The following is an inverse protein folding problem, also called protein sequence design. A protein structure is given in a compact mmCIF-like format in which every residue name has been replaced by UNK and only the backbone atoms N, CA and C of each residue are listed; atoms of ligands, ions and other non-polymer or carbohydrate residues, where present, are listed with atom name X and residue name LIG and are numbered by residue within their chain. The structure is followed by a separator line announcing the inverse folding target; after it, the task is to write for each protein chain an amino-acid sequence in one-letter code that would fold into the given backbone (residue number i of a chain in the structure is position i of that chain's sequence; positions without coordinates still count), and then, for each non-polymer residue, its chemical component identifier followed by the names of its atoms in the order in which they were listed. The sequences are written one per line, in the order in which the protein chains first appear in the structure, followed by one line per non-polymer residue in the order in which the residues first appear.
data_IF_146903002015
#
_entry.id   IF_146903002015
#
_cell.length_a   1.000
_cell.length_b   1.000
_cell.length_c   1.000
_cell.angle_alpha   90.00
_cell.angle_beta   90.00
_cell.angle_gamma   90.00
#
_symmetry.space_group_name_H-M   'P 1'
#
loop_
_entity.id
_entity.type
_entity.pdbx_description
1 polymer ?
#
# COMPACT_ATOMS: atom_id res chain seq x y z
N UNK A 1 -1.62 -33.06 6.87
CA UNK A 1 -1.14 -32.22 6.58
C UNK A 1 -2.08 -30.55 6.00
N UNK A 2 -2.40 -29.38 6.57
CA UNK A 2 -3.47 -28.72 6.03
C UNK A 2 -2.46 -27.88 4.81
N UNK A 3 -2.59 -28.36 3.47
CA UNK A 3 -2.46 -27.34 2.29
C UNK A 3 -3.06 -26.29 2.53
N UNK A 4 -2.53 -24.84 3.02
CA UNK A 4 -2.69 -23.43 3.41
C UNK A 4 -2.51 -23.53 1.72
N UNK A 5 -3.86 -23.06 0.93
CA UNK A 5 -3.63 -22.58 0.16
C UNK A 5 -3.47 -20.81 0.31
N UNK A 6 -3.05 -20.45 -0.81
CA UNK A 6 -2.48 -19.18 -0.15
C UNK A 6 -4.03 -18.10 -0.46
N UNK A 7 -4.56 -17.14 0.59
CA UNK A 7 -5.34 -16.41 0.22
C UNK A 7 -5.52 -15.29 -0.87
N UNK A 8 -6.24 -15.21 -1.62
CA UNK A 8 -6.60 -14.02 -2.90
C UNK A 8 -7.14 -12.85 -2.37
N UNK A 9 -6.51 -11.64 -1.83
CA UNK A 9 -6.99 -10.44 -1.93
C UNK A 9 -6.36 -9.67 -2.75
N UNK A 10 -7.13 -8.43 -2.38
CA UNK A 10 -7.29 -7.44 -3.78
C UNK A 10 -6.57 -6.06 -3.32
N UNK A 11 -5.89 -5.37 -3.74
CA UNK A 11 -5.49 -4.25 -3.22
C UNK A 11 -5.51 -2.77 -4.48
N UNK A 12 -5.83 -1.30 -4.23
CA UNK A 12 -6.64 -0.57 -4.98
C UNK A 12 -4.98 0.23 -4.71
N UNK A 13 -4.17 -0.11 -6.08
CA UNK A 13 -3.14 0.86 -5.82
C UNK A 13 -3.20 1.72 -6.85
N UNK A 14 -3.91 1.98 -7.58
CA UNK A 14 -4.11 3.21 -8.37
C UNK A 14 -4.70 4.34 -7.50
N UNK A 15 -6.19 3.76 -6.51
CA UNK A 15 -6.63 5.00 -5.52
C UNK A 15 -5.54 5.95 -4.22
N UNK A 16 -4.69 4.63 -3.91
CA UNK A 16 -4.02 4.53 -3.20
C UNK A 16 -3.09 5.20 -3.50
N UNK A 17 -2.40 5.45 -4.63
CA UNK A 17 -1.23 6.25 -4.92
C UNK A 17 -1.64 7.78 -5.45
N UNK A 18 -3.16 8.13 -5.96
CA UNK A 18 -3.52 9.26 -6.30
C UNK A 18 -4.05 10.10 -5.31
N UNK A 19 -4.28 9.79 -3.96
CA UNK A 19 -4.43 9.30 -2.71
C UNK A 19 -3.58 10.33 -2.31
N UNK A 20 -2.14 9.63 -2.10
CA UNK A 20 -1.10 10.27 -1.96
C UNK A 20 -0.44 11.52 -2.40
N UNK A 21 -0.99 11.26 -4.00
CA UNK A 21 -0.85 13.10 -4.68
C UNK A 21 -1.32 13.77 -4.03
N UNK A 22 -2.68 13.52 -4.29
CA UNK A 22 -3.87 14.36 -3.18
C UNK A 22 -3.11 15.06 -2.37
N UNK A 23 -2.56 14.29 -1.18
CA UNK A 23 -2.26 14.57 -0.09
C UNK A 23 -1.24 15.38 -0.70
N UNK A 24 0.03 15.09 -1.15
CA UNK A 24 1.46 15.84 -1.09
C UNK A 24 1.26 16.61 -1.79
N UNK A 25 0.29 17.80 -2.44
CA UNK A 25 -0.18 18.60 -3.43
C UNK A 25 -0.43 19.64 -1.94
N UNK A 26 -1.11 19.08 -1.03
CA UNK A 26 -1.36 20.00 0.14
C UNK A 26 0.05 20.73 0.76
N UNK A 27 0.68 20.34 0.70
CA UNK A 27 2.12 20.63 1.24
C UNK A 27 3.48 21.89 1.26
N UNK A 28 2.88 21.66 -0.27
CA UNK A 28 3.43 23.44 -0.95
C UNK A 28 5.03 22.69 -0.81
N UNK A 29 5.51 21.64 -1.01
CA UNK A 29 7.07 21.26 -1.26
C UNK A 29 7.88 21.75 -2.48
N UNK A 30 9.05 21.26 -2.05
CA UNK A 30 9.81 22.22 -3.16
C UNK A 30 10.39 20.53 -3.40
N UNK A 31 10.66 20.29 -4.81
CA UNK A 31 11.53 19.29 -5.26
C UNK A 31 11.98 18.70 -4.95
N UNK A 32 13.34 19.12 -3.80
CA UNK A 32 14.05 17.82 -2.99
C UNK A 32 12.78 17.28 -2.01
N UNK A 33 12.76 18.13 -1.16
CA UNK A 33 11.35 17.30 -0.19
C UNK A 33 10.46 16.46 -0.98
N UNK A 34 9.38 16.81 -2.25
CA UNK A 34 8.57 16.06 -2.80
C UNK A 34 9.31 14.82 -3.34
N UNK A 35 10.60 14.93 -3.48
CA UNK A 35 11.48 13.67 -3.77
C UNK A 35 11.74 12.83 -2.52
N UNK A 36 11.76 13.47 -1.69
CA UNK A 36 12.50 12.97 -0.21
C UNK A 36 10.90 11.99 0.27
N UNK A 37 9.40 12.57 0.46
CA UNK A 37 8.49 12.47 0.37
C UNK A 37 8.08 10.79 -0.84
N UNK A 38 8.36 10.86 -1.91
CA UNK A 38 7.71 9.81 -3.08
C UNK A 38 8.46 8.94 -2.72
N UNK A 39 9.99 9.21 -2.12
CA UNK A 39 10.77 7.93 -2.13
C UNK A 39 10.32 7.27 -0.57
N UNK A 40 9.92 7.94 0.34
CA UNK A 40 9.34 7.47 1.51
C UNK A 40 8.43 6.43 1.30
N UNK A 41 7.17 7.08 0.57
CA UNK A 41 5.83 6.08 0.30
C UNK A 41 6.18 5.19 -0.20
N UNK A 42 7.26 5.29 -1.52
CA UNK A 42 7.32 4.06 -2.02
C UNK A 42 7.67 2.84 -1.36
N UNK A 43 8.72 3.14 -0.30
CA UNK A 43 9.26 2.17 0.89
C UNK A 43 8.69 1.60 1.28
N UNK A 44 7.75 2.53 2.29
CA UNK A 44 6.54 2.10 2.84
C UNK A 44 5.08 0.82 2.46
N UNK A 45 5.02 1.42 0.70
CA UNK A 45 4.03 0.81 0.35
C UNK A 45 4.58 -0.79 0.17
N UNK A 46 5.98 -1.03 -0.38
CA UNK A 46 6.24 -2.07 -0.99
C UNK A 46 6.74 -2.47 0.76
N UNK A 47 7.41 -2.02 1.48
CA UNK A 47 7.54 -2.95 2.95
C UNK A 47 6.03 -3.55 3.50
N UNK A 48 5.09 -2.71 3.19
CA UNK A 48 3.28 -3.25 4.18
C UNK A 48 3.02 -4.19 3.04
N UNK A 49 2.99 -4.17 2.02
CA UNK A 49 3.02 -5.34 1.39
C UNK A 49 3.08 -6.43 1.25
N UNK A 50 4.68 -6.50 1.04
CA UNK A 50 5.40 -7.43 1.77
C UNK A 50 5.62 -7.94 2.58
N UNK A 51 5.60 -7.68 4.03
CA UNK A 51 5.10 -7.98 5.19
C UNK A 51 3.51 -8.29 5.20
N UNK A 52 2.80 -7.29 4.73
CA UNK A 52 1.31 -8.37 5.13
C UNK A 52 1.32 -9.56 4.04
N UNK A 53 1.78 -9.80 3.14
CA UNK A 53 1.92 -11.21 2.06
C UNK A 53 2.51 -12.42 2.82
N UNK A 54 3.65 -12.37 3.22
CA UNK A 54 4.44 -13.38 4.34
C UNK A 54 3.61 -13.40 5.24
N UNK A 55 3.24 -12.43 6.29
CA UNK A 55 2.27 -12.62 7.80
C UNK A 55 0.67 -13.82 6.96
N UNK A 56 0.00 -13.14 6.05
CA UNK A 56 -1.18 -13.68 5.61
C UNK A 56 -0.88 -15.00 4.69
N UNK A 57 0.19 -15.46 4.53
CA UNK A 57 0.21 -16.48 3.06
C UNK A 57 -0.67 -16.57 1.98
N UNK A 58 -0.59 -14.85 1.46
CA UNK A 58 -1.26 -14.41 0.64
C UNK A 58 -0.87 -14.30 -0.82
N UNK A 59 -1.81 -14.23 -1.67
CA UNK A 59 -1.32 -13.65 -3.13
C UNK A 59 -2.14 -12.35 -3.15
N UNK A 60 -1.50 -11.03 -3.46
CA UNK A 60 -2.09 -9.68 -3.61
C UNK A 60 -2.64 -9.38 -4.82
N UNK A 61 -3.78 -8.97 -5.47
CA UNK A 61 -3.85 -8.49 -6.59
C UNK A 61 -3.81 -7.35 -7.03
N UNK A 62 -3.77 -6.50 -7.73
CA UNK A 62 -3.97 -4.79 -8.05
C UNK A 62 -5.29 -5.15 -8.52
N UNK A 63 -6.33 -3.88 -7.97
CA UNK A 63 -7.44 -3.76 -8.68
C UNK A 63 -7.61 -2.70 -9.79
N UNK A 64 -7.28 -3.44 -11.04
CA UNK A 64 -7.95 -3.27 -12.23
C UNK A 64 -8.59 -4.08 -13.08
N UNK A 65 -8.39 -5.60 -12.24
CA UNK A 65 -8.54 -7.22 -13.37
C UNK A 65 -9.45 -7.93 -12.47
N UNK A 66 -10.50 -7.18 -11.44
CA UNK A 66 -10.81 -8.62 -11.05
C UNK A 66 -12.50 -8.16 -10.83
N UNK A 67 -13.13 -9.06 -11.34
CA UNK A 67 -14.76 -9.06 -11.26
C UNK A 67 -15.30 -9.56 -10.45
N UNK A 68 -14.60 -10.16 -9.33
CA UNK A 68 -15.15 -11.14 -8.05
C UNK A 68 -14.53 -10.41 -6.66
N UNK A 69 -15.78 -10.55 -5.92
CA UNK A 69 -16.11 -10.13 -4.70
C UNK A 69 -14.79 -11.20 -3.65
N UNK A 70 -13.04 -10.32 -4.06
CA UNK A 70 -12.22 -10.83 -3.23
C UNK A 70 -11.77 -9.60 -1.98
N UNK A 71 -11.55 -10.44 -0.92
CA UNK A 71 -10.89 -9.50 0.44
C UNK A 71 -10.57 -8.32 -0.33
N UNK A 72 -10.85 -6.83 -0.06
CA UNK A 72 -10.34 -5.78 -0.56
C UNK A 72 -9.40 -5.11 0.96
N UNK A 73 -7.91 -5.44 1.25
CA UNK A 73 -7.07 -5.16 1.92
C UNK A 73 -6.44 -3.31 2.25
N UNK A 74 -7.41 -2.51 1.18
CA UNK A 74 -6.59 -1.19 0.49
C UNK A 74 -6.35 -0.16 1.96
N UNK A 75 -7.54 -0.70 2.85
CA UNK A 75 -7.79 0.36 4.07
C UNK A 75 -6.04 0.10 5.04
N UNK A 76 -5.97 -1.24 5.43
CA UNK A 76 -5.13 -2.12 5.73
C UNK A 76 -3.79 -1.63 5.49
N UNK A 77 -3.45 -1.51 4.54
CA UNK A 77 -2.09 -1.31 3.53
C UNK A 77 -2.12 0.40 3.93
N UNK A 78 -3.23 1.09 4.05
CA UNK A 78 -3.10 2.44 3.43
C UNK A 78 -2.60 2.63 4.96
N UNK A 79 -3.22 1.95 5.89
CA UNK A 79 -3.33 2.37 8.03
C UNK A 79 -1.41 2.15 8.08
N UNK A 80 -1.06 0.95 7.50
CA UNK A 80 0.15 0.53 8.00
C UNK A 80 1.04 1.92 7.21
N UNK A 81 1.10 2.01 5.50
CA UNK A 81 1.96 3.41 5.31
C UNK A 81 2.03 4.53 6.11
N UNK A 82 0.55 4.79 6.40
CA UNK A 82 0.86 5.90 7.37
C UNK A 82 1.58 5.75 8.97
N UNK A 83 1.45 4.65 8.78
CA UNK A 83 2.05 4.28 10.16
C UNK A 83 3.64 4.64 10.07
N UNK A 84 4.18 3.89 8.56
CA UNK A 84 5.78 4.06 8.27
C UNK A 84 6.46 5.37 8.05
N UNK A 85 5.50 6.00 7.51
CA UNK A 85 5.18 7.11 6.84
C UNK A 85 5.52 8.26 8.07
N UNK A 86 4.68 8.19 9.41
CA UNK A 86 4.50 9.11 10.28
C UNK A 86 5.90 8.60 11.75
N UNK A 87 6.01 7.28 11.68
CA UNK A 87 6.57 6.91 12.81
C UNK A 87 8.60 7.14 12.42
N UNK A 88 8.71 8.29 11.39
CA UNK A 88 10.10 8.01 11.09
C UNK A 88 10.57 9.42 11.79
N UNK A 89 10.81 9.60 12.66
CA UNK A 89 10.81 10.97 13.52
C UNK A 89 12.08 10.71 14.30
#
# INVERSE_FOLDING_TARGET
MKSTEPEIVVFDMKGTVDLFMQQSAQLQLDEDKARVLTTRFNSALSDSLGEWQASHNAIILVKPAVMSDQRDITNEIRADIARRTQGGQ
#
